data_IF_091212651356
#
_entry.id   IF_091212651356
#
_cell.length_a   1.000
_cell.length_b   1.000
_cell.length_c   1.000
_cell.angle_alpha   90.00
_cell.angle_beta   90.00
_cell.angle_gamma   90.00
#
_symmetry.space_group_name_H-M   'P 1'
#
loop_
_entity.id
_entity.type
_entity.pdbx_description
1 polymer ?
#
# COMPACT_ATOMS: atom_id res chain seq x y z
N UNK A 1 61.56 46.49 -66.19
CA UNK A 1 60.54 46.96 -67.39
C UNK A 1 59.28 47.33 -66.50
N UNK A 2 58.76 48.89 -66.29
CA UNK A 2 57.64 49.25 -66.16
C UNK A 2 56.71 48.23 -65.46
N UNK A 3 56.10 48.81 -64.02
CA UNK A 3 55.66 49.91 -63.85
C UNK A 3 53.81 49.31 -64.35
N UNK A 4 53.16 50.12 -62.97
CA UNK A 4 52.74 50.36 -61.84
C UNK A 4 51.01 49.61 -62.13
N UNK A 5 50.32 49.83 -60.74
CA UNK A 5 49.31 50.39 -60.07
C UNK A 5 48.58 49.89 -59.28
N UNK A 6 48.53 50.73 -57.79
CA UNK A 6 47.66 50.52 -56.86
C UNK A 6 46.44 49.22 -56.41
N UNK A 7 46.52 48.83 -54.82
CA UNK A 7 45.47 48.44 -54.25
C UNK A 7 44.35 47.87 -54.06
N UNK A 8 43.43 46.65 -54.15
CA UNK A 8 42.42 46.98 -52.96
C UNK A 8 42.24 46.52 -51.87
N UNK A 9 41.23 46.33 -51.03
CA UNK A 9 41.21 47.38 -49.72
C UNK A 9 41.17 46.49 -48.62
N UNK A 10 41.77 46.78 -47.22
CA UNK A 10 41.29 45.93 -46.22
C UNK A 10 40.05 45.52 -45.74
N UNK A 11 39.83 44.31 -45.21
CA UNK A 11 38.87 43.93 -44.13
C UNK A 11 39.40 43.82 -42.93
N UNK A 12 39.61 44.38 -41.59
CA UNK A 12 38.93 44.69 -40.41
C UNK A 12 37.69 43.67 -40.18
N UNK A 13 37.78 42.91 -39.86
CA UNK A 13 37.01 42.76 -38.14
C UNK A 13 37.34 41.35 -38.12
N UNK A 14 37.88 40.77 -36.77
CA UNK A 14 37.50 41.22 -35.20
C UNK A 14 37.43 40.12 -34.52
N UNK A 15 38.87 39.74 -34.02
CA UNK A 15 39.25 38.00 -33.27
C UNK A 15 39.31 38.58 -31.85
N UNK A 16 38.33 39.29 -31.06
CA UNK A 16 38.10 39.56 -29.79
C UNK A 16 37.45 38.23 -28.99
N UNK A 17 38.18 37.49 -27.74
CA UNK A 17 37.70 36.26 -27.52
C UNK A 17 36.12 36.56 -26.47
N UNK A 18 35.40 35.74 -27.09
CA UNK A 18 33.79 35.12 -26.48
C UNK A 18 33.95 35.04 -24.70
N UNK A 19 35.45 35.10 -24.21
CA UNK A 19 35.59 34.81 -23.20
C UNK A 19 35.48 35.92 -21.82
N UNK A 20 35.74 37.06 -22.32
CA UNK A 20 35.79 38.39 -21.66
C UNK A 20 34.27 39.36 -21.23
N UNK A 21 33.48 38.93 -22.28
CA UNK A 21 32.37 39.70 -22.37
C UNK A 21 31.46 39.25 -21.69
N UNK A 22 31.17 37.73 -21.46
CA UNK A 22 30.20 37.19 -20.64
C UNK A 22 30.15 37.24 -19.15
N UNK A 23 31.71 37.05 -18.49
CA UNK A 23 31.92 37.17 -16.86
C UNK A 23 31.94 38.78 -16.67
N UNK A 24 32.23 39.69 -17.55
CA UNK A 24 31.79 41.10 -17.62
C UNK A 24 30.00 41.59 -17.50
N UNK A 25 29.49 40.77 -18.34
CA UNK A 25 27.73 41.37 -18.12
C UNK A 25 27.21 40.63 -16.89
N UNK A 26 27.85 39.24 -16.60
CA UNK A 26 27.25 38.33 -15.36
C UNK A 26 27.84 39.52 -13.99
N UNK A 27 28.94 40.05 -14.06
CA UNK A 27 29.19 40.91 -12.84
C UNK A 27 28.35 42.51 -13.08
N UNK A 28 27.56 42.71 -13.90
CA UNK A 28 27.14 43.76 -14.27
C UNK A 28 25.30 43.67 -13.70
N UNK A 29 25.19 42.27 -13.86
CA UNK A 29 23.99 41.81 -13.49
C UNK A 29 23.89 41.22 -11.97
N UNK A 30 24.81 41.21 -11.29
CA UNK A 30 25.17 40.83 -9.96
C UNK A 30 24.82 42.15 -8.84
N UNK A 31 25.78 43.39 -9.46
CA UNK A 31 25.63 44.63 -9.13
C UNK A 31 24.30 44.76 -9.12
N UNK A 32 23.36 45.08 -9.90
CA UNK A 32 22.02 45.70 -10.25
C UNK A 32 20.99 44.77 -9.35
N UNK A 33 21.16 43.45 -8.78
CA UNK A 33 20.07 42.77 -8.09
C UNK A 33 20.31 42.75 -6.30
N UNK A 34 21.52 43.60 -6.07
CA UNK A 34 21.01 43.79 -4.38
C UNK A 34 21.85 42.74 -3.63
N UNK A 35 22.51 41.66 -4.23
CA UNK A 35 23.44 40.40 -3.59
C UNK A 35 24.64 41.42 -2.86
N UNK A 36 24.62 40.45 -1.82
CA UNK A 36 26.00 41.33 -0.54
C UNK A 36 27.14 40.87 -1.39
N UNK A 37 28.01 41.52 -0.68
CA UNK A 37 29.79 41.50 -1.36
C UNK A 37 29.94 39.92 -0.79
N UNK A 38 29.32 39.18 -0.01
CA UNK A 38 29.46 37.82 0.17
C UNK A 38 29.01 37.15 -1.11
N UNK A 39 28.33 37.27 -1.83
CA UNK A 39 27.94 36.78 -2.71
C UNK A 39 28.73 36.73 -3.82
N UNK A 40 29.23 37.73 -4.19
CA UNK A 40 30.29 37.96 -5.21
C UNK A 40 31.64 37.08 -5.17
N UNK A 41 31.69 37.43 -3.53
CA UNK A 41 33.43 36.58 -3.70
C UNK A 41 32.69 35.16 -3.26
N UNK A 42 31.17 34.65 -3.38
CA UNK A 42 31.30 32.95 -3.28
C UNK A 42 30.95 32.60 -4.59
N UNK A 43 30.86 33.65 -5.51
CA UNK A 43 30.94 33.42 -7.29
C UNK A 43 31.76 33.25 -7.59
N UNK A 44 32.70 34.27 -7.11
CA UNK A 44 33.80 34.33 -7.37
C UNK A 44 34.87 33.23 -6.91
N UNK A 45 34.84 32.95 -5.36
CA UNK A 45 34.89 31.35 -4.75
C UNK A 45 35.12 30.43 -5.70
N UNK A 46 33.88 30.03 -6.35
CA UNK A 46 33.04 28.73 -7.03
C UNK A 46 34.03 28.77 -8.30
N UNK A 47 33.98 30.03 -8.89
CA UNK A 47 34.67 30.11 -10.23
C UNK A 47 35.77 29.79 -9.94
N UNK A 48 36.54 30.35 -9.20
CA UNK A 48 38.05 30.00 -9.00
C UNK A 48 38.68 28.63 -8.69
N UNK A 49 37.40 27.94 -8.19
CA UNK A 49 37.33 26.53 -7.81
C UNK A 49 36.80 25.59 -8.77
N UNK A 50 36.28 25.98 -9.77
CA UNK A 50 35.92 25.70 -11.18
C UNK A 50 37.32 25.58 -11.79
N UNK A 51 37.87 26.76 -12.13
CA UNK A 51 39.06 26.73 -13.00
C UNK A 51 39.92 25.64 -12.39
N UNK A 52 40.46 25.71 -10.86
CA UNK A 52 41.25 25.15 -10.17
C UNK A 52 40.99 23.45 -10.41
N UNK A 53 39.95 23.24 -10.12
CA UNK A 53 39.62 21.82 -10.19
C UNK A 53 39.93 21.69 -11.57
N UNK A 54 40.54 20.72 -12.53
CA UNK A 54 40.60 20.55 -14.27
C UNK A 54 39.05 19.35 -14.53
N UNK A 55 38.92 19.47 -15.56
CA UNK A 55 37.54 18.85 -16.34
C UNK A 55 37.35 17.56 -15.70
N UNK A 56 38.09 16.59 -14.76
CA UNK A 56 37.64 15.51 -14.80
C UNK A 56 37.46 15.54 -12.88
N UNK A 57 37.91 16.47 -12.03
CA UNK A 57 36.89 16.82 -11.16
C UNK A 57 35.96 17.27 -10.88
N UNK A 58 35.29 17.94 -11.99
CA UNK A 58 33.96 18.75 -11.78
C UNK A 58 33.04 17.25 -12.16
N UNK A 59 33.62 16.56 -13.55
CA UNK A 59 33.38 15.38 -13.78
C UNK A 59 32.80 14.21 -12.73
N UNK A 60 34.16 14.19 -11.91
CA UNK A 60 33.50 13.51 -10.23
C UNK A 60 32.73 13.70 -9.50
N UNK A 61 33.12 15.03 -8.97
CA UNK A 61 31.83 15.84 -8.31
C UNK A 61 30.21 15.51 -8.90
N UNK A 62 29.84 15.71 -10.63
CA UNK A 62 28.94 15.45 -11.29
C UNK A 62 28.24 14.26 -10.94
N UNK A 63 29.14 13.10 -11.39
CA UNK A 63 29.30 11.90 -11.32
C UNK A 63 28.42 11.28 -9.94
N UNK A 64 29.39 11.85 -8.28
CA UNK A 64 29.13 11.48 -7.11
C UNK A 64 27.89 12.33 -7.02
N UNK A 65 27.55 12.99 -7.18
CA UNK A 65 26.43 13.99 -6.96
C UNK A 65 24.91 13.30 -7.58
N UNK A 66 25.40 12.83 -9.01
CA UNK A 66 24.27 11.90 -10.07
C UNK A 66 23.94 10.76 -9.11
N UNK A 67 25.31 10.07 -8.64
CA UNK A 67 25.09 9.13 -8.06
C UNK A 67 24.60 9.30 -6.81
N UNK A 68 24.51 9.95 -5.71
CA UNK A 68 24.20 10.19 -4.62
C UNK A 68 22.81 10.61 -4.81
N UNK A 69 22.57 11.73 -5.69
CA UNK A 69 21.02 11.61 -6.34
C UNK A 69 20.21 10.88 -6.69
N UNK A 70 20.56 9.79 -7.60
CA UNK A 70 20.11 8.47 -8.01
C UNK A 70 19.62 7.30 -6.98
N UNK A 71 20.96 7.47 -5.77
CA UNK A 71 20.48 6.44 -4.69
C UNK A 71 19.32 7.12 -3.62
N UNK A 72 19.67 8.51 -3.70
CA UNK A 72 18.58 9.00 -2.74
C UNK A 72 17.49 8.97 -3.62
N UNK A 73 17.35 8.47 -4.84
CA UNK A 73 15.58 8.05 -5.19
C UNK A 73 15.91 6.99 -5.20
N UNK A 74 16.82 6.23 -5.66
CA UNK A 74 16.59 4.83 -5.09
C UNK A 74 16.08 4.66 -3.70
N UNK A 75 16.35 5.32 -2.81
CA UNK A 75 15.62 4.95 -1.22
C UNK A 75 14.42 5.76 -1.02
N UNK A 76 13.55 6.28 -1.91
CA UNK A 76 12.36 6.55 -2.61
C UNK A 76 11.51 5.40 -3.09
N UNK A 77 12.27 4.66 -4.34
CA UNK A 77 11.75 3.78 -5.09
C UNK A 77 11.62 2.52 -4.04
N UNK A 78 10.31 2.40 -3.66
CA UNK A 78 9.91 1.43 -2.73
C UNK A 78 10.47 0.15 -3.41
N UNK A 79 10.46 -0.81 -2.70
CA UNK A 79 11.32 -2.31 -3.18
C UNK A 79 9.98 -2.90 -3.83
N UNK A 80 8.90 -2.55 -4.27
CA UNK A 80 7.81 -2.98 -4.53
C UNK A 80 8.15 -2.52 -6.13
N UNK A 81 8.45 -0.99 -6.61
CA UNK A 81 8.91 -0.38 -7.79
C UNK A 81 10.12 -1.07 -7.92
N UNK A 82 11.07 -1.56 -7.74
CA UNK A 82 12.15 -2.34 -8.33
C UNK A 82 11.87 -3.73 -8.60
N UNK A 83 11.19 -4.47 -7.67
CA UNK A 83 10.24 -5.69 -7.89
C UNK A 83 9.45 -5.60 -9.12
N UNK A 84 8.94 -4.53 -9.44
CA UNK A 84 7.84 -4.36 -10.66
C UNK A 84 8.85 -4.26 -12.22
N UNK A 85 9.81 -3.80 -12.06
CA UNK A 85 11.19 -3.92 -13.41
C UNK A 85 11.58 -5.01 -13.87
N UNK A 86 12.32 -6.05 -12.79
CA UNK A 86 12.55 -7.54 -13.24
C UNK A 86 11.77 -7.91 -13.94
N UNK A 87 10.24 -8.45 -12.94
CA UNK A 87 9.36 -8.78 -13.78
C UNK A 87 8.59 -8.69 -15.14
N UNK A 88 8.71 -6.85 -14.68
CA UNK A 88 8.17 -6.67 -16.70
C UNK A 88 9.21 -6.96 -17.33
N UNK A 89 10.45 -6.86 -16.87
CA UNK A 89 11.71 -6.92 -18.13
C UNK A 89 11.45 -8.57 -18.63
N UNK A 90 11.29 -9.58 -17.30
CA UNK A 90 11.00 -11.26 -18.27
C UNK A 90 9.38 -11.19 -18.66
N UNK A 91 8.09 -10.45 -18.74
CA UNK A 91 6.82 -10.30 -19.41
C UNK A 91 7.32 -9.64 -20.97
N UNK A 92 8.29 -8.74 -21.04
CA UNK A 92 8.49 -8.30 -21.75
C UNK A 92 9.53 -8.69 -22.84
N UNK A 93 10.28 -9.47 -22.42
CA UNK A 93 10.71 -10.46 -23.44
C UNK A 93 10.03 -11.74 -23.46
N UNK A 94 8.93 -11.71 -23.49
CA UNK A 94 7.97 -13.27 -23.44
C UNK A 94 8.49 -14.51 -22.80
N UNK A 95 9.25 -14.38 -21.50
CA UNK A 95 10.02 -15.55 -20.70
C UNK A 95 9.36 -15.16 -19.42
N UNK A 96 8.14 -15.26 -19.34
CA UNK A 96 7.21 -15.49 -18.08
C UNK A 96 7.36 -16.65 -17.63
N UNK A 97 6.88 -16.51 -16.26
CA UNK A 97 6.94 -18.24 -15.68
C UNK A 97 5.52 -18.94 -16.40
N UNK A 98 5.72 -20.11 -16.57
CA UNK A 98 5.11 -21.05 -17.78
C UNK A 98 4.10 -21.90 -16.57
N UNK A 99 3.03 -22.74 -17.12
CA UNK A 99 2.23 -23.95 -16.66
C UNK A 99 3.74 -25.37 -15.91
N UNK A 100 4.64 -25.06 -16.33
CA UNK A 100 5.88 -26.20 -16.10
C UNK A 100 6.18 -25.36 -14.19
N UNK A 101 6.39 -23.99 -14.99
CA UNK A 101 7.14 -23.34 -13.29
C UNK A 101 5.95 -23.94 -12.32
N UNK A 102 4.87 -23.39 -12.59
CA UNK A 102 3.99 -23.47 -11.81
C UNK A 102 3.45 -24.46 -11.40
N UNK A 103 3.67 -25.34 -11.96
CA UNK A 103 3.58 -27.03 -11.62
C UNK A 103 5.18 -27.33 -10.45
N UNK A 104 6.14 -27.00 -11.03
CA UNK A 104 7.02 -27.46 -9.94
C UNK A 104 7.38 -26.32 -8.66
N UNK A 105 6.45 -25.37 -8.75
CA UNK A 105 6.38 -24.61 -7.53
C UNK A 105 5.48 -25.32 -6.27
N UNK A 106 4.33 -25.90 -7.07
CA UNK A 106 3.00 -26.60 -6.17
C UNK A 106 3.55 -28.13 -5.60
N UNK A 107 4.79 -28.30 -6.65
CA UNK A 107 4.94 -29.99 -6.56
C UNK A 107 3.82 -30.79 -7.01
N UNK A 108 3.42 -30.44 -8.24
CA UNK A 108 2.28 -31.13 -9.45
C UNK A 108 2.63 -31.65 -10.95
N UNK A 109 1.61 -32.39 -11.02
CA UNK A 109 2.56 -32.10 -13.21
C UNK A 109 1.43 -30.98 -13.46
N UNK A 110 1.72 -30.24 -14.51
CA UNK A 110 1.48 -29.52 -15.45
C UNK A 110 -0.31 -30.13 -16.26
N UNK A 111 0.00 -31.41 -16.46
CA UNK A 111 -1.18 -32.10 -16.92
C UNK A 111 -2.72 -32.04 -15.67
N UNK A 112 -2.13 -32.20 -14.14
CA UNK A 112 -2.78 -32.26 -13.01
C UNK A 112 -3.51 -30.84 -12.95
N UNK A 113 -2.35 -29.95 -13.12
CA UNK A 113 -3.18 -28.21 -13.32
C UNK A 113 -3.80 -28.39 -13.94
N UNK A 114 -3.47 -28.25 -15.53
CA UNK A 114 -4.60 -28.01 -16.45
C UNK A 114 -6.10 -28.45 -16.46
N UNK A 115 -6.03 -29.95 -16.39
CA UNK A 115 -7.18 -30.71 -16.45
C UNK A 115 -7.97 -30.40 -15.25
N UNK A 116 -7.38 -30.03 -13.87
CA UNK A 116 -8.19 -29.77 -12.82
C UNK A 116 -9.80 -28.73 -13.27
N UNK A 117 -10.24 -29.23 -12.82
CA UNK A 117 -11.74 -28.24 -13.21
C UNK A 117 -12.56 -27.69 -11.53
N UNK A 118 -12.28 -26.82 -11.24
CA UNK A 118 -12.86 -26.39 -9.66
C UNK A 118 -14.43 -26.20 -10.13
N UNK A 119 -14.62 -27.02 -9.22
CA UNK A 119 -16.04 -27.22 -8.26
C UNK A 119 -16.33 -26.36 -7.13
N UNK A 120 -17.98 -25.59 -7.10
CA UNK A 120 -18.47 -25.15 -6.03
C UNK A 120 -19.67 -25.01 -5.58
N UNK A 121 -19.77 -25.84 -4.43
CA UNK A 121 -21.29 -25.20 -4.52
C UNK A 121 -21.85 -23.81 -3.37
N UNK A 122 -23.12 -23.69 -3.18
CA UNK A 122 -23.45 -22.65 -2.76
C UNK A 122 -23.88 -22.94 -0.78
N UNK A 123 -23.44 -22.13 -0.09
CA UNK A 123 -24.08 -22.32 1.14
C UNK A 123 -24.80 -21.09 1.90
N UNK A 124 -25.90 -20.88 2.73
CA UNK A 124 -26.15 -19.77 3.27
C UNK A 124 -25.63 -19.54 4.83
N UNK A 125 -25.28 -18.48 5.11
CA UNK A 125 -25.28 -18.25 6.55
C UNK A 125 -25.75 -17.28 7.12
N UNK A 126 -26.71 -17.25 8.00
CA UNK A 126 -27.32 -15.72 8.74
C UNK A 126 -26.26 -14.43 9.08
N UNK A 127 -26.45 -13.19 8.72
CA UNK A 127 -25.62 -12.42 8.68
C UNK A 127 -26.06 -11.76 10.71
N UNK A 128 -25.16 -11.15 11.45
CA UNK A 128 -25.04 -10.65 12.58
C UNK A 128 -26.36 -9.49 12.92
N UNK A 129 -26.60 -8.81 11.63
CA UNK A 129 -27.29 -7.76 11.56
C UNK A 129 -28.58 -8.58 10.53
N UNK A 130 -29.17 -9.76 10.76
CA UNK A 130 -30.25 -9.84 9.77
C UNK A 130 -30.27 -10.17 8.45
N UNK A 131 -30.69 -11.39 7.53
CA UNK A 131 -30.62 -11.74 6.17
C UNK A 131 -29.40 -12.81 6.09
N UNK A 132 -29.03 -12.94 5.15
CA UNK A 132 -28.09 -14.33 4.50
C UNK A 132 -27.43 -13.68 3.99
N UNK A 133 -25.92 -14.38 4.56
CA UNK A 133 -24.58 -14.50 3.54
C UNK A 133 -24.42 -15.45 3.02
N UNK A 134 -24.70 -16.00 1.39
CA UNK A 134 -24.01 -16.34 0.12
C UNK A 134 -23.02 -16.61 0.34
N UNK A 135 -22.01 -17.67 0.11
CA UNK A 135 -21.31 -18.26 0.54
C UNK A 135 -20.40 -19.50 -0.98
N UNK A 136 -19.84 -19.48 -1.44
CA UNK A 136 -19.53 -20.05 -2.80
C UNK A 136 -17.66 -20.73 -2.08
N UNK A 137 -18.29 -22.36 -2.04
CA UNK A 137 -17.62 -23.15 -1.57
C UNK A 137 -17.05 -23.86 -1.92
N UNK A 138 -15.28 -24.13 -2.63
CA UNK A 138 -14.97 -24.93 -3.20
C UNK A 138 -14.80 -26.73 -2.89
N UNK A 139 -15.17 -27.84 -3.95
CA UNK A 139 -14.98 -29.32 -3.45
C UNK A 139 -13.87 -29.41 -2.49
N UNK A 140 -13.75 -30.40 -2.22
CA UNK A 140 -12.12 -30.78 -1.54
C UNK A 140 -11.22 -30.81 -2.31
N UNK A 141 -10.99 -31.23 -3.14
CA UNK A 141 -9.98 -31.31 -4.59
C UNK A 141 -10.11 -29.79 -4.92
N UNK A 142 -10.08 -29.40 -5.02
CA UNK A 142 -10.36 -27.76 -5.55
C UNK A 142 -9.66 -26.94 -4.09
N UNK A 143 -10.19 -26.96 -2.84
CA UNK A 143 -9.61 -26.49 -1.47
C UNK A 143 -8.01 -27.09 -1.14
N UNK A 144 -7.94 -28.15 -1.22
CA UNK A 144 -6.64 -28.64 -1.25
C UNK A 144 -5.25 -28.15 -2.41
N UNK A 145 -5.81 -27.85 -3.69
CA UNK A 145 -5.33 -27.41 -4.93
C UNK A 145 -5.20 -25.52 -4.62
N UNK A 146 -5.92 -25.03 -3.96
CA UNK A 146 -5.96 -23.60 -3.57
C UNK A 146 -5.14 -23.15 -2.24
N UNK A 147 -4.80 -24.03 -1.17
CA UNK A 147 -3.99 -24.20 -0.15
C UNK A 147 -2.90 -24.06 -0.52
N UNK A 148 -2.72 -25.09 -1.75
CA UNK A 148 -1.23 -25.30 -1.90
C UNK A 148 -0.69 -23.96 -2.66
N UNK A 149 -1.70 -23.59 -3.95
CA UNK A 149 -1.48 -22.23 -4.72
C UNK A 149 -1.14 -21.25 -3.53
N UNK A 150 -2.02 -20.81 -2.28
CA UNK A 150 -2.19 -20.29 -1.24
C UNK A 150 -0.27 -19.98 -0.89
N UNK A 151 0.04 -21.45 0.02
CA UNK A 151 1.20 -21.28 0.39
C UNK A 151 2.64 -21.51 -0.70
N UNK A 152 2.35 -21.54 -1.68
CA UNK A 152 3.51 -22.09 -2.54
C UNK A 152 3.94 -20.61 -3.81
N UNK A 153 3.15 -19.93 -4.13
CA UNK A 153 2.64 -19.05 -5.25
C UNK A 153 2.93 -17.85 -4.03
N UNK A 154 1.25 -17.98 -3.44
CA UNK A 154 0.35 -16.17 -3.26
C UNK A 154 1.75 -15.65 -2.16
N UNK A 155 1.73 -16.47 -0.80
CA UNK A 155 2.62 -16.63 0.00
C UNK A 155 3.48 -15.30 -0.30
N UNK A 156 3.88 -15.35 -1.57
CA UNK A 156 5.48 -14.69 -1.73
C UNK A 156 5.40 -13.48 -1.91
N UNK A 157 4.39 -12.88 -2.76
CA UNK A 157 3.58 -11.89 -2.91
C UNK A 157 3.82 -10.95 -2.00
N UNK A 158 3.71 -9.57 -1.99
CA UNK A 158 3.91 -8.58 -0.72
C UNK A 158 2.26 -7.69 -1.24
N UNK A 159 1.27 -7.70 -0.35
CA UNK A 159 0.45 -7.10 -0.28
C UNK A 159 0.76 -5.62 0.34
N UNK A 160 -0.02 -4.55 0.55
CA UNK A 160 0.45 -3.09 1.22
C UNK A 160 0.18 -3.67 2.45
N UNK A 161 1.20 -2.73 3.36
CA UNK A 161 1.36 -2.53 4.54
C UNK A 161 0.20 -2.23 5.14
N UNK A 162 -1.04 -1.08 4.63
CA UNK A 162 -2.29 -0.91 5.07
C UNK A 162 -2.95 -2.00 5.57
N UNK A 163 -2.85 -2.96 4.61
CA UNK A 163 -3.96 -4.39 4.65
C UNK A 163 -3.59 -5.08 6.07
N UNK A 164 -4.75 -5.34 6.81
CA UNK A 164 -4.29 -5.71 8.37
C UNK A 164 -5.30 -6.86 8.10
N UNK A 165 -6.13 -7.17 6.79
CA UNK A 165 -7.28 -8.17 7.21
C UNK A 165 -7.14 -9.34 6.41
N UNK A 166 -6.48 -10.46 6.93
CA UNK A 166 -6.18 -11.97 6.14
C UNK A 166 -4.52 -12.19 5.84
N UNK A 167 -3.77 -11.07 6.36
CA UNK A 167 -2.51 -11.17 6.76
C UNK A 167 -2.09 -11.94 7.77
N UNK A 168 -0.86 -12.50 7.92
CA UNK A 168 -0.13 -13.42 8.50
C UNK A 168 0.35 -12.79 9.75
N UNK A 169 -0.04 -12.63 11.17
CA UNK A 169 0.25 -12.22 11.61
C UNK A 169 -0.26 -10.76 12.19
N UNK A 170 -1.02 -10.07 11.32
CA UNK A 170 -2.17 -9.36 11.71
C UNK A 170 -3.41 -9.43 12.14
N UNK A 171 -4.96 -8.76 12.66
CA UNK A 171 -5.73 -9.05 13.06
C UNK A 171 -6.45 -7.37 13.08
N UNK A 172 -7.60 -7.93 14.06
CA UNK A 172 -8.29 -6.96 14.42
C UNK A 172 -7.66 -5.77 15.02
N UNK A 173 -6.83 -6.13 15.96
CA UNK A 173 -5.89 -4.79 16.77
C UNK A 173 -5.27 -4.28 16.01
N UNK A 174 -4.55 -4.59 14.72
CA UNK A 174 -3.63 -4.08 13.83
C UNK A 174 -4.57 -3.23 13.11
N UNK A 175 -5.65 -3.70 13.03
CA UNK A 175 -6.33 -2.43 12.12
C UNK A 175 -6.83 -1.25 12.92
N UNK A 176 -7.42 -1.78 14.25
CA UNK A 176 -7.80 -0.40 15.44
C UNK A 176 -6.61 0.15 15.60
N UNK A 177 -5.39 -0.24 16.37
CA UNK A 177 -5.01 0.11 17.14
C UNK A 177 -4.23 1.62 16.72
N UNK A 178 -4.14 1.80 15.39
CA UNK A 178 -3.59 3.25 14.38
C UNK A 178 -4.44 4.32 14.92
N UNK A 179 -5.84 3.63 15.28
CA UNK A 179 -7.07 4.97 15.31
C UNK A 179 -7.31 5.53 16.78
N UNK A 180 -6.51 4.78 17.56
CA UNK A 180 -6.57 4.88 19.20
C UNK A 180 -6.93 6.43 19.79
N UNK A 181 -7.06 7.01 20.75
CA UNK A 181 -7.34 8.42 20.77
C UNK A 181 -7.71 9.61 20.05
N UNK A 182 -8.02 9.32 18.70
CA UNK A 182 -8.14 10.44 17.35
C UNK A 182 -9.55 10.77 17.67
N UNK A 183 -9.18 12.14 17.72
CA UNK A 183 -10.83 12.99 17.34
C UNK A 183 -11.43 12.87 16.88
N UNK A 184 -11.84 12.57 15.32
CA UNK A 184 -12.18 12.02 14.10
C UNK A 184 -12.27 10.38 13.93
N UNK A 185 -12.92 9.37 13.68
CA UNK A 185 -12.55 8.43 12.99
C UNK A 185 -13.59 7.96 11.85
N UNK A 186 -13.42 7.97 10.54
CA UNK A 186 -14.31 7.73 9.76
C UNK A 186 -14.06 6.23 8.50
N UNK A 187 -15.43 5.35 8.71
CA UNK A 187 -15.08 4.20 8.57
C UNK A 187 -15.83 4.28 7.02
N UNK A 188 -15.58 2.89 6.19
CA UNK A 188 -16.52 2.76 4.81
C UNK A 188 -16.17 1.09 4.67
N UNK A 189 -17.19 1.11 3.98
CA UNK A 189 -17.40 -0.19 3.81
C UNK A 189 -17.17 -0.45 2.21
N UNK A 190 -16.52 -1.34 1.76
CA UNK A 190 -16.67 -2.03 0.27
C UNK A 190 -18.27 -3.14 0.05
N UNK A 191 -18.88 -2.65 -1.43
CA UNK A 191 -19.83 -3.28 -1.42
C UNK A 191 -19.17 -4.53 -2.23
N UNK A 192 -19.33 -6.07 -1.69
CA UNK A 192 -19.46 -7.33 -2.79
C UNK A 192 -18.28 -6.94 -2.81
N UNK A 193 -17.22 -7.00 -2.11
CA UNK A 193 -16.33 -6.82 -2.09
C UNK A 193 -14.83 -7.62 -3.50
N UNK A 194 -15.43 -9.28 -2.79
CA UNK A 194 -15.12 -10.34 -3.27
C UNK A 194 -15.37 -10.59 -5.21
N UNK A 195 -16.57 -10.39 -5.19
CA UNK A 195 -17.39 -10.50 -6.48
C UNK A 195 -16.65 -9.08 -7.44
N UNK A 196 -16.10 -7.52 -6.35
CA UNK A 196 -15.75 -6.98 -7.22
C UNK A 196 -14.33 -7.27 -7.93
N UNK A 197 -13.24 -7.76 -7.53
CA UNK A 197 -12.15 -8.27 -7.59
C UNK A 197 -12.07 -9.34 -8.78
N UNK A 198 -12.28 -8.96 -10.11
CA UNK A 198 -13.16 -9.56 -11.52
C UNK A 198 -12.02 -10.67 -11.91
N UNK A 199 -12.34 -11.70 -12.34
CA UNK A 199 -11.35 -12.31 -13.26
C UNK A 199 -9.83 -11.53 -14.50
N UNK A 200 -10.82 -10.97 -15.00
CA UNK A 200 -9.57 -9.94 -15.51
C UNK A 200 -8.81 -9.20 -15.06
N UNK A 201 -9.17 -8.55 -13.84
CA UNK A 201 -8.23 -8.32 -13.05
C UNK A 201 -7.24 -9.31 -12.10
N UNK A 202 -7.64 -10.24 -11.87
CA UNK A 202 -6.80 -11.39 -11.45
C UNK A 202 -5.73 -11.64 -12.59
N UNK A 203 -5.96 -12.01 -13.40
CA UNK A 203 -5.01 -12.51 -14.93
C UNK A 203 -4.50 -11.14 -15.13
N UNK A 204 -4.81 -10.40 -15.49
CA UNK A 204 -3.64 -8.79 -15.35
C UNK A 204 -3.03 -9.07 -14.03
N UNK A 205 -3.38 -8.76 -13.11
CA UNK A 205 -2.04 -9.33 -11.87
C UNK A 205 -1.41 -10.25 -12.18
N UNK A 206 -1.62 -11.26 -12.38
CA UNK A 206 -0.76 -12.36 -12.47
C UNK A 206 0.16 -12.37 -13.90
N UNK A 207 -0.11 -11.44 -14.49
CA UNK A 207 0.64 -11.40 -16.11
C UNK A 207 1.60 -10.02 -15.57
N UNK A 208 0.91 -9.32 -14.55
CA UNK A 208 2.14 -8.36 -13.85
C UNK A 208 2.93 -8.93 -13.22
N UNK A 209 2.58 -9.50 -12.63
CA UNK A 209 3.66 -10.25 -11.36
C UNK A 209 4.93 -11.43 -12.17
N UNK A 210 4.95 -11.02 -13.71
CA UNK A 210 5.18 -12.00 -14.50
C UNK A 210 5.16 -13.82 -14.55
N UNK A 211 3.75 -13.98 -14.91
CA UNK A 211 3.25 -15.19 -15.80
C UNK A 211 3.63 -14.97 -16.86
N UNK A 212 3.02 -16.16 -17.57
CA UNK A 212 2.70 -16.02 -19.29
C UNK A 212 1.60 -15.96 -18.87
N UNK A 213 0.77 -15.66 -20.59
CA UNK A 213 -0.78 -15.04 -20.59
C UNK A 213 -1.18 -16.64 -20.25
N UNK A 214 -0.82 -18.14 -20.71
CA UNK A 214 -1.13 -19.40 -20.75
C UNK A 214 -1.76 -19.74 -18.72
N UNK A 215 -0.27 -19.55 -17.98
CA UNK A 215 -0.52 -19.46 -16.55
C UNK A 215 -1.18 -18.50 -15.92
N UNK A 216 -0.88 -17.35 -16.51
CA UNK A 216 -1.76 -16.35 -15.75
C UNK A 216 -3.58 -16.89 -15.43
N UNK A 217 -4.25 -17.43 -17.18
CA UNK A 217 -5.46 -17.79 -17.66
C UNK A 217 -5.81 -18.73 -16.51
N UNK A 218 -4.65 -19.94 -16.50
CA UNK A 218 -4.97 -21.26 -15.92
C UNK A 218 -4.86 -21.03 -14.54
N UNK A 219 -3.87 -19.80 -13.51
CA UNK A 219 -4.53 -19.46 -11.63
C UNK A 219 -5.95 -18.93 -11.95
N UNK A 220 -6.10 -18.20 -12.68
CA UNK A 220 -7.51 -16.85 -12.66
C UNK A 220 -8.72 -18.22 -13.11
N UNK A 221 -8.46 -18.98 -14.07
CA UNK A 221 -9.45 -19.98 -13.80
C UNK A 221 -9.45 -21.41 -12.35
N UNK A 222 -8.35 -21.30 -11.81
CA UNK A 222 -7.86 -22.14 -10.54
C UNK A 222 -8.65 -21.23 -9.28
N UNK A 223 -8.81 -20.15 -9.89
CA UNK A 223 -8.75 -18.99 -8.43
C UNK A 223 -9.97 -18.13 -8.06
N UNK A 224 -11.11 -18.16 -9.72
CA UNK A 224 -12.02 -17.49 -9.46
C UNK A 224 -13.75 -18.60 -9.58
N UNK A 225 -14.36 -18.16 -9.06
CA UNK A 225 -15.60 -18.74 -9.37
C UNK A 225 -16.81 -17.95 -10.40
N UNK A 226 -17.66 -17.52 -10.94
CA UNK A 226 -18.35 -16.80 -11.39
C UNK A 226 -17.94 -15.61 -12.12
N UNK A 227 -16.86 -14.96 -12.28
CA UNK A 227 -16.62 -14.18 -13.04
C UNK A 227 -15.48 -13.42 -11.75
N UNK A 228 -15.29 -13.85 -10.35
CA UNK A 228 -15.17 -13.13 -9.46
C UNK A 228 -14.03 -13.76 -8.44
N UNK A 229 -13.85 -13.22 -7.16
CA UNK A 229 -13.53 -14.32 -6.40
C UNK A 229 -14.39 -15.20 -5.16
N UNK A 230 -14.32 -16.66 -4.87
CA UNK A 230 -15.63 -16.99 -4.42
C UNK A 230 -15.42 -16.90 -2.89
N UNK A 231 -16.76 -16.13 -2.14
CA UNK A 231 -16.50 -16.28 -0.56
C UNK A 231 -16.82 -17.80 -0.03
N UNK A 232 -15.76 -18.18 0.20
CA UNK A 232 -15.05 -19.50 0.74
C UNK A 232 -13.68 -20.03 0.28
N UNK A 233 -13.26 -19.45 -1.07
CA UNK A 233 -12.03 -20.15 -1.58
C UNK A 233 -10.86 -19.69 -0.38
N UNK A 234 -9.75 -20.39 -0.36
CA UNK A 234 -8.28 -20.30 0.43
C UNK A 234 -7.67 -19.01 0.11
N UNK A 235 -7.95 -19.24 -1.60
CA UNK A 235 -7.08 -17.92 -2.08
C UNK A 235 -7.73 -16.56 -2.09
N UNK A 236 -8.90 -16.43 -2.06
CA UNK A 236 -9.86 -15.02 -2.15
C UNK A 236 -9.13 -13.92 -1.45
N UNK A 237 -8.45 -14.33 -0.02
CA UNK A 237 -8.39 -13.54 1.05
C UNK A 237 -7.23 -13.00 0.72
N UNK A 238 -6.12 -13.50 0.11
CA UNK A 238 -5.25 -13.00 -0.24
C UNK A 238 -4.47 -12.36 -1.34
N UNK A 239 -5.69 -13.09 -2.40
CA UNK A 239 -5.87 -12.07 -3.83
C UNK A 239 -6.45 -10.87 -3.38
N UNK A 240 -7.08 -10.46 -2.79
CA UNK A 240 -7.62 -9.70 -2.76
C UNK A 240 -7.25 -8.07 -2.46
N UNK A 241 -6.35 -9.01 -1.07
CA UNK A 241 -4.94 -7.64 -0.38
C UNK A 241 -4.02 -7.56 -1.66
N UNK A 242 -3.47 -8.50 -2.51
CA UNK A 242 -2.82 -8.51 -2.89
C UNK A 242 -3.50 -7.36 -4.60
N UNK A 243 -4.34 -7.58 -4.75
CA UNK A 243 -5.26 -6.48 -6.05
C UNK A 243 -5.88 -5.29 -5.21
N UNK A 244 -5.63 -5.29 -4.28
CA UNK A 244 -5.87 -3.88 -3.68
C UNK A 244 -4.67 -2.83 -3.52
N UNK A 245 -3.51 -3.54 -3.47
CA UNK A 245 -2.47 -3.04 -2.95
C UNK A 245 -2.10 -1.26 -3.91
N UNK A 246 -2.62 -1.27 -5.59
CA UNK A 246 -2.36 -0.46 -6.19
C UNK A 246 -3.45 1.07 -5.02
N UNK A 247 -4.59 0.30 -5.13
CA UNK A 247 -6.16 0.92 -4.03
C UNK A 247 -5.07 1.73 -2.64
N UNK A 248 -5.05 0.96 -1.94
CA UNK A 248 -4.56 0.76 -0.35
C UNK A 248 -3.65 1.75 -0.96
N UNK A 249 -2.02 1.50 -1.53
CA UNK A 249 -1.28 2.96 -1.57
C UNK A 249 -1.79 4.46 -2.12
N UNK A 250 -3.00 4.17 -2.37
CA UNK A 250 -3.59 5.57 -3.15
C UNK A 250 -4.05 5.98 -2.14
N UNK A 251 -5.11 5.30 -1.20
CA UNK A 251 -5.95 6.12 -0.12
C UNK A 251 -4.59 6.33 1.35
N UNK A 252 -3.92 5.34 1.50
CA UNK A 252 -2.91 5.81 2.33
C UNK A 252 -1.88 7.38 2.00
N UNK A 253 -1.74 7.44 0.23
CA UNK A 253 -1.16 9.17 0.28
C UNK A 253 -2.86 9.72 0.26
N UNK A 254 -3.90 9.69 0.15
CA UNK A 254 -4.88 10.67 0.26
C UNK A 254 -4.61 10.94 1.64
N UNK A 255 -4.95 9.84 2.64
CA UNK A 255 -5.17 10.34 3.80
C UNK A 255 -4.12 11.02 4.53
N UNK A 256 -2.31 10.41 4.10
CA UNK A 256 -1.74 11.31 4.84
C UNK A 256 -1.35 12.73 4.35
N UNK A 257 -1.81 13.13 2.88
CA UNK A 257 -1.40 13.95 2.47
C UNK A 257 -2.44 15.64 3.82
N UNK A 258 -3.86 14.70 4.21
CA UNK A 258 -4.97 15.06 5.19
C UNK A 258 -4.29 15.40 6.64
N UNK A 259 -3.55 14.57 6.82
CA UNK A 259 -3.05 14.21 8.47
C UNK A 259 -4.35 13.21 8.79
N UNK A 260 -4.45 12.22 8.32
CA UNK A 260 -5.73 11.16 7.94
C UNK A 260 -4.35 10.04 8.02
N UNK A 261 -4.25 8.97 9.47
CA UNK A 261 -4.23 7.74 9.11
C UNK A 261 -4.52 6.73 8.30
N UNK A 262 -4.97 5.84 8.00
CA UNK A 262 -5.28 4.66 7.11
C UNK A 262 -4.90 3.19 7.21
N UNK A 263 -6.08 2.57 8.03
CA UNK A 263 -5.69 0.96 7.42
C UNK A 263 -7.03 0.22 7.46
N UNK A 264 -6.96 -0.88 6.48
CA UNK A 264 -7.89 -1.70 6.05
C UNK A 264 -7.67 -2.81 6.36
N UNK A 265 -9.07 -3.70 6.76
CA UNK A 265 -9.52 -5.07 7.13
C UNK A 265 -10.48 -5.42 6.53
N UNK A 266 -10.03 -6.53 5.59
CA UNK A 266 -10.93 -6.96 4.31
C UNK A 266 -11.94 -5.72 3.80
N UNK A 267 -13.12 -6.02 3.62
CA UNK A 267 -13.72 -4.56 3.29
C UNK A 267 -13.97 -3.44 4.08
N UNK A 268 -13.67 -3.15 5.24
CA UNK A 268 -14.17 -2.46 6.37
C UNK A 268 -12.36 -1.60 5.93
N UNK A 269 -12.41 -0.07 5.79
CA UNK A 269 -11.76 0.90 5.65
C UNK A 269 -11.76 1.77 6.74
N UNK A 270 -10.44 1.74 7.60
CA UNK A 270 -11.07 2.70 8.38
C UNK A 270 -9.51 4.29 8.44
N UNK A 271 -10.37 5.41 8.10
CA UNK A 271 -9.23 6.28 8.37
C UNK A 271 -9.76 7.44 9.62
N UNK A 272 -8.61 8.27 10.34
CA UNK A 272 -8.60 8.66 11.35
C UNK A 272 -7.60 9.98 11.47
N UNK A 273 -8.20 10.62 12.07
CA UNK A 273 -7.40 12.19 12.43
C UNK A 273 -6.90 12.99 14.22
N UNK A 274 -6.04 13.43 13.96
CA UNK A 274 -5.95 14.23 15.52
C UNK A 274 -6.99 15.17 15.77
N UNK A 275 -7.04 15.82 14.68
CA UNK A 275 -7.91 17.10 14.49
C UNK A 275 -9.14 16.77 13.99
N UNK A 276 -10.65 17.39 14.48
CA UNK A 276 -11.26 17.75 14.29
C UNK A 276 -12.06 18.77 12.97
N UNK A 277 -11.64 18.37 12.24
CA UNK A 277 -12.03 19.55 11.06
C UNK A 277 -12.60 18.32 9.90
N UNK A 278 -13.84 19.25 9.65
CA UNK A 278 -14.87 18.36 9.06
C UNK A 278 -14.97 18.73 7.50
N UNK A 279 -14.40 19.84 6.97
CA UNK A 279 -13.83 20.01 5.65
C UNK A 279 -13.14 18.97 5.08
N UNK A 280 -11.93 18.97 5.80
CA UNK A 280 -10.52 17.91 5.93
C UNK A 280 -11.57 16.39 5.31
N UNK A 281 -12.37 16.00 6.33
CA UNK A 281 -13.41 14.26 6.42
C UNK A 281 -13.68 14.21 5.45
N UNK A 282 -14.78 15.85 4.98
CA UNK A 282 -15.10 15.78 3.68
C UNK A 282 -14.66 15.82 2.42
N UNK A 283 -13.58 16.25 2.89
CA UNK A 283 -12.64 16.10 1.62
C UNK A 283 -12.08 14.75 0.97
N UNK A 284 -11.17 14.30 2.50
CA UNK A 284 -11.01 12.93 2.42
C UNK A 284 -12.07 12.00 1.71
N UNK A 285 -13.32 12.04 2.32
CA UNK A 285 -14.56 10.94 1.40
C UNK A 285 -14.45 10.88 0.39
N UNK A 286 -14.62 12.43 -0.41
CA UNK A 286 -14.74 12.57 -1.93
C UNK A 286 -13.32 12.13 -2.59
N UNK A 287 -12.40 12.23 -1.70
CA UNK A 287 -11.12 11.39 -2.17
C UNK A 287 -11.04 10.09 -2.42
N UNK A 288 -11.44 9.60 -1.35
CA UNK A 288 -11.65 8.03 -1.01
C UNK A 288 -12.68 7.40 -2.06
N UNK A 289 -13.53 7.50 -2.47
CA UNK A 289 -14.71 7.31 -3.18
C UNK A 289 -13.75 7.34 -4.47
N UNK A 290 -13.64 8.30 -5.07
CA UNK A 290 -12.71 8.51 -6.84
C UNK A 290 -11.57 7.29 -6.52
N UNK A 291 -11.17 7.25 -5.69
CA UNK A 291 -9.83 6.07 -5.69
C UNK A 291 -10.78 4.52 -5.58
N UNK A 292 -11.36 4.55 -4.96
CA UNK A 292 -12.43 3.38 -5.05
C UNK A 292 -13.08 3.01 -6.03
N UNK A 293 -13.53 4.04 -6.66
CA UNK A 293 -14.36 4.00 -8.25
C UNK A 293 -13.33 3.82 -9.30
N UNK A 294 -12.24 4.44 -8.86
CA UNK A 294 -11.02 3.58 -10.28
C UNK A 294 -10.16 2.46 -9.83
N UNK A 295 -10.48 1.72 -9.08
CA UNK A 295 -10.08 0.83 -8.81
C UNK A 295 -11.05 -0.33 -8.86
N UNK A 296 -12.19 -0.07 -9.71
CA UNK A 296 -13.35 -1.34 -10.15
C UNK A 296 -14.35 -1.48 -8.32
N UNK A 297 -14.11 -0.49 -7.28
CA UNK A 297 -14.93 -1.32 -6.20
C UNK A 297 -15.91 0.61 -6.09
N UNK A 298 -16.76 -0.03 -5.18
CA UNK A 298 -17.57 0.70 -4.80
C UNK A 298 -18.26 0.87 -3.21
N UNK A 299 -18.15 1.94 -2.56
CA UNK A 299 -18.51 2.46 -1.26
C UNK A 299 -20.06 2.12 -0.94
N UNK A 300 -20.12 1.81 0.19
CA UNK A 300 -21.56 1.15 0.72
C UNK A 300 -22.07 2.38 1.89
N UNK A 301 -22.31 3.51 0.61
CA UNK A 301 -23.32 4.77 1.86
C UNK A 301 -23.74 4.37 2.73
N UNK A 302 -24.35 3.73 2.99
CA UNK A 302 -25.36 3.11 4.62
C UNK A 302 -24.51 2.61 5.41
N UNK A 303 -23.15 2.47 5.46
CA UNK A 303 -22.11 2.11 6.50
C UNK A 303 -21.23 2.75 6.13
N UNK A 304 -21.14 3.82 5.80
CA UNK A 304 -20.05 4.73 5.78
C UNK A 304 -20.34 5.50 6.77
N UNK A 305 -19.49 5.88 7.97
CA UNK A 305 -19.85 6.80 9.17
C UNK A 305 -18.82 7.70 9.77
N UNK A 306 -18.74 8.54 10.13
CA UNK A 306 -17.72 9.73 10.90
C UNK A 306 -18.48 9.46 12.40
N UNK A 307 -17.54 9.21 13.16
CA UNK A 307 -17.66 9.15 14.72
C UNK A 307 -16.88 9.91 15.16
N UNK A 308 -17.08 11.30 16.11
CA UNK A 308 -16.33 11.97 16.91
C UNK A 308 -16.25 11.83 18.17
N UNK A 309 -15.03 11.95 18.72
CA UNK A 309 -14.33 11.68 19.66
C UNK A 309 -15.27 11.50 20.95
N UNK A 310 -16.69 12.66 21.31
CA UNK A 310 -17.60 12.39 21.98
C UNK A 310 -18.60 11.49 21.49
N UNK A 311 -18.61 10.80 21.27
CA UNK A 311 -18.97 9.41 20.12
C UNK A 311 -18.32 8.32 20.39
N UNK A 312 -19.38 6.99 20.65
CA UNK A 312 -18.70 5.78 20.66
C UNK A 312 -17.91 5.78 19.27
N UNK A 313 -16.52 5.58 18.90
CA UNK A 313 -15.53 5.53 17.86
C UNK A 313 -15.40 3.77 17.56
N UNK A 314 -15.43 3.08 17.01
CA UNK A 314 -15.75 1.62 17.13
C UNK A 314 -15.03 1.53 15.48
N UNK A 315 -13.95 0.45 15.54
CA UNK A 315 -13.21 -0.60 13.98
C UNK A 315 -13.77 -1.92 14.91
N UNK A 316 -13.96 -2.38 13.08
CA UNK A 316 -14.18 -4.24 13.81
C UNK A 316 -14.52 -4.75 15.41
N UNK A 317 -15.43 -3.93 15.71
CA UNK A 317 -16.34 -4.24 17.18
C UNK A 317 -15.14 -4.22 18.33
N UNK A 318 -14.00 -3.17 18.40
CA UNK A 318 -13.50 -2.53 19.05
C UNK A 318 -13.36 -1.26 19.17
N UNK A 319 -13.93 -0.35 20.80
CA UNK A 319 -14.26 0.68 20.75
C UNK A 319 -12.53 1.16 20.56
N UNK A 320 -12.26 2.25 20.29
CA UNK A 320 -10.71 3.17 20.03
C UNK A 320 -10.48 4.53 20.59
N UNK A 321 -11.42 5.11 21.16
CA UNK A 321 -11.79 6.33 22.06
C UNK A 321 -10.54 6.77 22.66
N UNK A 322 -9.92 5.64 23.39
CA UNK A 322 -8.73 6.27 24.33
C UNK A 322 -8.13 5.12 24.83
N UNK A 323 -8.51 3.89 24.43
CA UNK A 323 -7.60 2.69 24.19
C UNK A 323 -8.72 1.87 23.48
N UNK A 324 -7.68 0.62 23.01
CA UNK A 324 -8.53 -0.49 22.69
C UNK A 324 -8.82 -1.24 23.55
N UNK A 325 -10.11 -1.36 23.23
CA UNK A 325 -11.30 -2.27 24.34
C UNK A 325 -12.47 -2.91 23.95
N UNK A 326 -13.17 -3.70 24.12
CA UNK A 326 -14.35 -4.45 23.82
C UNK A 326 -15.56 -3.12 24.62
N UNK A 327 -16.81 -3.58 23.95
CA UNK A 327 -17.91 -2.18 23.88
C UNK A 327 -18.26 -3.09 25.37
N UNK A 328 -18.80 -2.00 26.66
CA UNK A 328 -19.58 -2.03 27.69
C UNK A 328 -20.40 -3.06 27.69
N UNK A 329 -21.25 -3.18 26.80
CA UNK A 329 -22.31 -4.62 26.70
C UNK A 329 -21.70 -5.84 26.83
N UNK A 330 -20.86 -6.30 25.47
CA UNK A 330 -19.85 -7.65 25.54
C UNK A 330 -19.23 -7.88 26.51
N UNK A 331 -18.04 -6.84 27.10
CA UNK A 331 -17.83 -7.18 28.42
C UNK A 331 -18.52 -7.71 29.83
N UNK A 332 -19.84 -6.60 29.90
CA UNK A 332 -20.84 -7.44 30.76
C UNK A 332 -21.50 -8.56 30.94
N UNK A 333 -21.61 -8.96 29.58
CA UNK A 333 -22.12 -10.50 29.04
C UNK A 333 -20.78 -11.14 29.32
N UNK A 334 -19.60 -11.18 28.91
CA UNK A 334 -18.61 -12.28 29.47
C UNK A 334 -18.49 -12.09 30.78
N UNK A 335 -18.49 -11.08 32.09
CA UNK A 335 -18.55 -10.98 32.97
C UNK A 335 -19.71 -12.22 33.42
N UNK A 336 -20.60 -12.18 33.42
CA UNK A 336 -21.83 -12.58 33.72
C UNK A 336 -21.80 -14.20 33.25
N UNK A 337 -21.38 -14.41 32.05
CA UNK A 337 -21.40 -16.08 31.62
C UNK A 337 -20.32 -16.51 32.33
N UNK A 338 -19.10 -15.99 32.33
CA UNK A 338 -18.16 -16.92 33.45
C UNK A 338 -18.69 -16.72 34.84
N UNK A 339 -19.18 -15.80 35.70
CA UNK A 339 -19.69 -15.55 36.63
C UNK A 339 -20.80 -17.11 36.81
N UNK A 340 -21.47 -16.92 36.22
CA UNK A 340 -22.76 -18.19 36.25
C UNK A 340 -21.88 -19.55 35.53
N UNK A 341 -21.39 -19.66 35.10
CA UNK A 341 -20.15 -21.04 35.09
C UNK A 341 -19.28 -21.35 36.07
N UNK A 342 -18.67 -20.54 37.11
CA UNK A 342 -18.67 -20.73 38.15
C UNK A 342 -19.02 -21.03 39.22
N UNK A 343 -20.06 -20.41 39.26
CA UNK A 343 -21.53 -21.43 40.12
C UNK A 343 -22.53 -22.35 39.84
N UNK A 344 -21.77 -22.92 39.11
CA UNK A 344 -22.40 -24.57 37.89
C UNK A 344 -24.00 -23.85 37.75
N UNK A 345 -24.18 -23.21 37.36
CA UNK A 345 -25.13 -22.39 35.95
C UNK A 345 -24.79 -22.35 34.29
N UNK A 346 -25.59 -22.71 33.86
CA UNK A 346 -26.09 -22.73 32.33
C UNK A 346 -25.19 -21.02 32.25
N UNK A 347 -24.03 -20.91 31.34
CA UNK A 347 -23.82 -19.53 30.76
C UNK A 347 -24.25 -19.30 29.28
N UNK A 348 -24.64 -17.82 28.96
CA UNK A 348 -25.01 -17.06 27.50
C UNK A 348 -24.53 -17.74 26.83
N UNK A 349 -23.83 -18.03 26.96
CA UNK A 349 -22.18 -18.39 26.08
C UNK A 349 -21.39 -20.10 25.93
N UNK A 350 -21.62 -20.48 24.81
CA UNK A 350 -20.88 -21.67 24.82
C UNK A 350 -19.01 -21.87 25.32
N UNK A 351 -18.48 -23.18 25.64
CA UNK A 351 -17.00 -22.74 25.70
C UNK A 351 -16.38 -22.65 24.67
N UNK A 352 -16.69 -22.98 23.56
CA UNK A 352 -15.91 -22.53 22.16
C UNK A 352 -16.11 -20.70 22.41
N UNK A 353 -17.34 -20.24 22.08
CA UNK A 353 -17.76 -19.09 22.15
C UNK A 353 -16.86 -17.87 23.10
N UNK A 354 -16.80 -18.67 24.48
CA UNK A 354 -15.57 -18.40 25.51
C UNK A 354 -14.33 -18.63 24.96
N UNK A 355 -13.54 -19.28 24.80
CA UNK A 355 -11.99 -19.32 24.12
C UNK A 355 -12.47 -18.04 22.83
N UNK A 356 -12.99 -18.19 21.97
CA UNK A 356 -13.38 -17.58 21.12
C UNK A 356 -12.72 -15.75 21.66
N UNK A 357 -13.46 -15.37 22.53
CA UNK A 357 -13.74 -14.36 23.49
C UNK A 357 -12.30 -13.91 23.94
N UNK A 358 -11.59 -15.23 25.29
CA UNK A 358 -10.39 -15.07 25.71
C UNK A 358 -9.29 -14.64 24.22
N UNK A 359 -9.57 -15.13 23.14
CA UNK A 359 -8.67 -14.76 22.68
C UNK A 359 -8.44 -13.77 22.16
N UNK A 360 -9.69 -12.48 21.47
CA UNK A 360 -10.07 -11.74 21.65
C UNK A 360 -9.24 -10.33 22.80
N UNK A 361 -9.57 -10.76 23.79
CA UNK A 361 -9.25 -10.07 25.02
C UNK A 361 -7.67 -10.10 25.22
N UNK A 362 -6.95 -11.54 24.70
CA UNK A 362 -5.67 -11.34 25.34
C UNK A 362 -4.53 -10.46 23.47
N UNK A 363 -5.63 -10.46 22.60
CA UNK A 363 -4.88 -9.58 21.47
C UNK A 363 -4.97 -7.85 21.64
N UNK A 364 -6.21 -7.83 22.14
CA UNK A 364 -5.92 -6.66 22.80
C UNK A 364 -5.34 -6.15 23.83
N UNK A 365 -4.88 -6.99 25.15
CA UNK A 365 -4.16 -6.57 26.35
C UNK A 365 -2.79 -6.82 25.38
N UNK A 366 -2.42 -7.58 24.70
CA UNK A 366 -1.09 -7.49 23.91
C UNK A 366 -0.77 -5.92 23.24
N UNK A 367 -1.74 -5.73 22.93
CA UNK A 367 -1.85 -4.70 21.88
C UNK A 367 -1.52 -5.09 20.34
N UNK A 368 -1.15 -4.11 19.24
CA UNK A 368 -0.76 -4.32 17.96
C UNK A 368 0.87 -5.19 18.12
N UNK A 369 1.07 -6.03 16.95
CA UNK A 369 1.81 -6.57 16.90
C UNK A 369 3.11 -5.78 16.14
N UNK A 370 4.26 -5.51 17.15
CA UNK A 370 5.26 -4.29 16.76
C UNK A 370 5.66 -4.27 14.73
N UNK A 371 5.49 -3.42 14.12
CA UNK A 371 5.71 -3.30 12.53
C UNK A 371 7.36 -3.38 12.37
N UNK A 372 7.92 -4.62 11.70
CA UNK A 372 9.70 -4.33 11.14
C UNK A 372 9.63 -2.69 10.84
N UNK A 373 9.47 -1.76 11.95
CA UNK A 373 10.19 -0.60 11.32
C UNK A 373 9.95 0.67 11.77
N UNK A 374 8.53 0.20 12.92
CA UNK A 374 8.69 1.76 13.81
C UNK A 374 9.04 1.29 14.73
N UNK A 375 9.93 2.23 16.33
CA UNK A 375 9.97 2.07 17.26
C UNK A 375 8.89 2.58 18.55
N UNK A 376 8.20 1.53 19.30
CA UNK A 376 7.14 1.98 19.85
C UNK A 376 7.52 3.85 20.71
N UNK A 377 6.50 4.46 20.27
CA UNK A 377 6.74 5.91 21.15
C UNK A 377 6.90 5.48 22.93
N UNK A 378 8.06 5.95 23.55
CA UNK A 378 7.90 5.73 25.04
C UNK A 378 7.25 5.76 25.72
N UNK A 379 6.88 4.42 26.20
CA UNK A 379 6.05 4.39 27.51
C UNK A 379 6.51 4.88 28.47
N UNK A 380 5.77 6.19 28.54
CA UNK A 380 5.77 6.74 30.38
C UNK A 380 5.71 5.91 31.26
N UNK A 381 6.63 6.22 32.80
CA UNK A 381 6.48 5.44 33.72
C UNK A 381 5.74 5.35 34.21
N UNK A 382 4.90 4.26 34.82
CA UNK A 382 3.32 4.39 35.72
C UNK A 382 4.11 5.05 36.92
N UNK A 383 3.74 6.06 37.69
CA UNK A 383 3.73 6.61 38.85
C UNK A 383 1.92 5.76 39.39
N UNK A 384 2.57 5.51 40.36
CA UNK A 384 1.34 4.43 41.65
C UNK A 384 0.50 3.93 41.37
#
# INVERSE_FOLDING_TARGET
MVSSDTPPPDSNASGLGCGGIVWSALAAVLLLTGLTAVAVLAVRAFGALVAALGASALIAIGLNFAQWYFLKRLKRVDRYSLFRLGHRWRAWRGKGFDIEELARRCGLTAHRLQNHQPSYHTATIPKPSGGERTLTIPDPATMDLQRTLLRRVLARLHADPAACGFERGKGIVDHAAPHVGRAVVATCDLKDFFPSVTAKSIDYYFRRVGWNAEAAALLTRLTTSEGGLPQGAPTSPRLSNLLMHGVDYALAKAAGRRGFRYTRYADDLAFSSAEDDGQAVRDLLRRVEAVVRRGGFELNSKKTRVLRRHQRQMICGLVVNDRLNLPRKIRRELRAALHRRRVGREATYTAQQLAGWAGVLTMVARGPRAFHGETPPDSAPSSA
#
